data_IF_354983446607
#
_entry.id   IF_354983446607
#
_cell.length_a   1.000
_cell.length_b   1.000
_cell.length_c   1.000
_cell.angle_alpha   90.00
_cell.angle_beta   90.00
_cell.angle_gamma   90.00
#
_symmetry.space_group_name_H-M   'P 1'
#
loop_
_entity.id
_entity.type
_entity.pdbx_description
1 polymer ?
#
# COMPACT_ATOMS: atom_id res chain seq x y z
N UNK A 1 -6.08 21.51 26.43
CA UNK A 1 -6.25 20.07 26.63
C UNK A 1 -4.77 19.89 25.57
N UNK A 2 -4.73 18.89 25.73
CA UNK A 2 -3.47 18.58 24.86
C UNK A 2 -3.75 17.68 23.41
N UNK A 3 -3.02 18.05 22.53
CA UNK A 3 -3.11 17.82 21.13
C UNK A 3 -1.36 17.47 20.26
N UNK A 4 -1.47 17.01 18.71
CA UNK A 4 -0.33 16.77 18.33
C UNK A 4 -0.36 17.73 17.34
N UNK A 5 0.95 18.42 17.55
CA UNK A 5 0.71 19.35 16.42
C UNK A 5 2.51 19.28 15.42
N UNK A 6 2.32 19.02 13.61
CA UNK A 6 3.48 18.28 13.60
C UNK A 6 4.19 16.59 14.43
N UNK A 7 3.28 16.10 15.58
CA UNK A 7 3.60 15.16 16.29
C UNK A 7 4.31 15.59 17.41
N UNK A 8 4.69 16.87 17.68
CA UNK A 8 4.71 17.35 19.27
C UNK A 8 3.64 17.75 19.79
N UNK A 9 3.92 16.86 20.98
CA UNK A 9 2.49 16.89 21.85
C UNK A 9 2.76 18.66 22.37
N UNK A 10 1.53 19.32 22.49
CA UNK A 10 1.40 20.27 22.17
C UNK A 10 -0.04 20.60 23.50
N UNK A 11 0.17 21.61 24.56
CA UNK A 11 -1.12 22.24 25.42
C UNK A 11 -1.65 23.55 24.58
N UNK A 12 -2.65 23.49 24.64
CA UNK A 12 -3.33 24.57 23.38
C UNK A 12 -4.79 24.55 24.77
N UNK A 13 -5.28 25.91 24.89
CA UNK A 13 -6.87 26.18 25.40
C UNK A 13 -7.44 25.20 24.95
N UNK A 14 -8.90 25.43 25.70
CA UNK A 14 -9.86 24.54 24.93
C UNK A 14 -10.32 25.45 24.00
N UNK A 15 -11.44 24.63 23.10
CA UNK A 15 -11.67 25.06 22.12
C UNK A 15 -10.65 25.91 20.82
N UNK A 16 -9.44 25.98 21.16
CA UNK A 16 -8.46 26.30 20.07
C UNK A 16 -9.13 26.16 19.11
N UNK A 17 -8.65 26.68 17.98
CA UNK A 17 -8.66 26.93 16.66
C UNK A 17 -7.84 26.43 15.66
N UNK A 18 -7.79 25.87 14.74
CA UNK A 18 -6.48 25.70 13.90
C UNK A 18 -5.60 27.24 13.55
N UNK A 19 -6.75 28.23 13.24
CA UNK A 19 -6.06 29.43 12.63
C UNK A 19 -5.10 30.11 13.91
N UNK A 20 -4.94 29.49 14.98
CA UNK A 20 -4.64 30.01 15.90
C UNK A 20 -2.91 29.84 16.10
N UNK A 21 -2.85 27.65 15.48
CA UNK A 21 -1.68 27.15 15.75
C UNK A 21 -1.12 27.47 14.62
N UNK A 22 -1.84 27.96 13.13
CA UNK A 22 -1.18 27.89 12.10
C UNK A 22 0.07 29.59 12.47
N UNK A 23 -0.77 30.63 13.35
CA UNK A 23 -0.26 31.98 13.32
C UNK A 23 1.07 31.41 14.30
N UNK A 24 0.42 31.20 15.41
CA UNK A 24 2.10 30.60 16.47
C UNK A 24 3.19 29.63 16.04
N UNK A 25 2.72 28.69 15.34
CA UNK A 25 3.69 27.62 15.02
C UNK A 25 4.52 27.81 13.50
N UNK A 26 3.34 27.73 12.23
CA UNK A 26 4.25 27.91 11.00
C UNK A 26 3.10 28.78 10.58
N UNK A 27 3.53 30.00 10.08
CA UNK A 27 2.55 30.97 10.11
C UNK A 27 2.18 30.94 8.30
N UNK A 28 3.31 30.62 7.40
CA UNK A 28 3.58 30.05 6.09
C UNK A 28 3.23 28.84 5.33
N UNK A 29 1.90 28.32 6.50
CA UNK A 29 1.29 26.78 6.16
C UNK A 29 0.17 27.04 5.13
N UNK A 30 0.36 26.70 3.77
CA UNK A 30 -0.42 26.90 2.49
C UNK A 30 -1.44 25.74 3.50
N UNK A 31 -1.17 24.47 3.85
CA UNK A 31 -2.35 23.19 4.02
C UNK A 31 -1.73 22.83 5.34
N UNK A 32 -3.34 22.56 6.02
CA UNK A 32 -3.71 21.73 7.17
C UNK A 32 -4.11 20.69 7.11
N UNK A 33 -3.65 19.36 7.68
CA UNK A 33 -4.29 17.93 7.69
C UNK A 33 -4.77 17.68 9.39
N UNK A 34 -5.99 17.53 9.39
CA UNK A 34 -6.03 17.15 11.00
C UNK A 34 -6.38 15.72 10.46
N UNK A 35 -6.01 14.60 11.48
CA UNK A 35 -6.44 13.04 11.71
C UNK A 35 -6.60 12.62 10.17
N UNK A 36 -5.90 13.15 9.58
CA UNK A 36 -5.86 12.65 8.27
C UNK A 36 -6.19 12.95 7.18
N UNK A 37 -7.10 14.37 7.16
CA UNK A 37 -7.89 14.86 6.37
C UNK A 37 -7.53 16.96 6.10
N UNK A 38 -7.93 16.88 4.70
CA UNK A 38 -7.48 18.24 5.16
C UNK A 38 -9.05 18.95 6.13
N UNK A 39 -8.04 20.11 6.64
CA UNK A 39 -9.27 20.78 7.46
C UNK A 39 -9.07 22.68 6.90
N UNK A 40 -10.04 23.01 7.83
CA UNK A 40 -10.41 24.57 7.40
C UNK A 40 -9.84 25.34 8.52
N UNK A 41 -8.96 26.34 8.81
CA UNK A 41 -8.89 27.23 9.79
C UNK A 41 -9.48 27.84 10.81
N UNK A 42 -10.86 27.35 10.80
CA UNK A 42 -12.24 27.76 11.95
C UNK A 42 -12.27 26.56 12.33
N UNK A 43 -11.69 25.48 12.18
CA UNK A 43 -12.12 24.10 12.84
C UNK A 43 -11.54 23.98 14.23
N UNK A 44 -12.58 23.83 14.97
CA UNK A 44 -12.11 23.64 16.16
C UNK A 44 -11.49 22.32 17.34
N UNK A 45 -10.61 22.69 17.55
CA UNK A 45 -8.98 21.15 18.00
C UNK A 45 -10.14 20.64 19.47
N UNK A 46 -10.08 19.61 19.32
CA UNK A 46 -10.24 18.44 20.21
C UNK A 46 -9.38 17.95 21.12
N UNK A 47 -9.58 17.14 21.92
CA UNK A 47 -8.32 16.28 22.73
C UNK A 47 -7.49 15.29 22.22
N UNK A 48 -6.47 15.23 21.90
CA UNK A 48 -5.48 13.86 21.14
C UNK A 48 -5.84 14.23 19.54
N UNK A 49 -6.35 15.48 19.05
CA UNK A 49 -6.44 15.94 17.63
C UNK A 49 -4.54 15.42 17.18
N UNK A 50 -4.51 15.20 15.86
CA UNK A 50 -3.40 15.55 15.11
C UNK A 50 -3.25 16.24 14.14
N UNK A 51 -2.84 17.54 13.93
CA UNK A 51 -2.59 18.66 13.62
C UNK A 51 -1.49 18.70 12.82
N UNK A 52 -1.04 18.55 11.01
CA UNK A 52 -0.27 18.74 10.41
C UNK A 52 -0.16 20.39 9.62
N UNK A 53 0.93 20.87 9.55
CA UNK A 53 1.10 21.98 9.01
C UNK A 53 2.15 21.88 8.21
N UNK A 54 1.76 22.14 6.91
CA UNK A 54 2.34 21.88 5.55
C UNK A 54 2.91 23.20 4.90
N UNK A 55 3.91 23.75 4.95
CA UNK A 55 4.02 24.86 3.64
C UNK A 55 4.55 24.11 2.12
N UNK A 56 3.84 24.55 0.95
CA UNK A 56 3.81 23.55 -0.54
C UNK A 56 5.33 24.17 -0.74
N UNK A 57 6.03 23.47 -1.72
CA UNK A 57 7.36 23.44 -2.29
C UNK A 57 8.59 23.59 -1.69
N UNK A 58 8.12 23.59 0.27
CA UNK A 58 9.74 23.46 1.64
C UNK A 58 10.05 22.06 1.39
N UNK A 59 11.16 21.73 1.33
CA UNK A 59 11.79 20.61 1.96
C UNK A 59 12.25 20.37 3.45
N UNK A 60 10.93 19.68 4.06
CA UNK A 60 11.26 19.73 5.25
C UNK A 60 12.34 18.48 5.91
N UNK A 61 12.68 19.03 7.36
CA UNK A 61 13.80 17.83 7.60
C UNK A 61 13.75 16.44 7.20
N UNK A 62 14.40 15.73 7.59
CA UNK A 62 14.26 14.33 7.63
C UNK A 62 13.25 13.36 8.78
N UNK A 63 13.28 13.86 10.08
CA UNK A 63 12.24 13.76 10.95
C UNK A 63 10.74 14.63 10.63
N UNK A 64 10.86 15.45 9.87
CA UNK A 64 9.18 16.34 9.32
C UNK A 64 8.81 15.64 8.01
N UNK A 65 9.49 15.17 7.69
CA UNK A 65 9.23 14.42 6.42
C UNK A 65 8.79 13.26 6.74
N UNK A 66 9.31 12.59 7.24
CA UNK A 66 8.39 11.19 7.30
C UNK A 66 7.35 11.44 7.86
N UNK A 67 6.90 11.90 8.68
CA UNK A 67 5.76 12.20 9.44
C UNK A 67 4.35 13.07 8.11
N UNK A 68 5.06 14.16 7.92
CA UNK A 68 4.15 14.69 6.43
C UNK A 68 4.05 13.84 5.62
N UNK A 69 4.59 12.79 5.87
CA UNK A 69 4.47 11.95 4.41
C UNK A 69 3.34 10.88 4.80
N UNK A 70 3.07 10.59 5.93
CA UNK A 70 2.23 10.07 6.26
C UNK A 70 0.63 10.65 7.04
N UNK A 71 0.50 11.83 7.33
CA UNK A 71 -0.09 12.99 7.40
C UNK A 71 -1.46 12.69 6.65
N UNK A 72 -1.55 12.11 5.58
CA UNK A 72 -3.56 11.29 5.20
C UNK A 72 -3.30 10.38 5.86
N UNK A 73 -2.25 9.36 6.83
CA UNK A 73 -2.84 8.42 7.65
C UNK A 73 -3.88 8.63 8.73
N UNK A 74 -5.15 8.37 8.94
CA UNK A 74 -5.72 8.07 10.56
C UNK A 74 -5.00 7.80 11.47
N UNK A 75 -5.53 8.81 12.46
CA UNK A 75 -4.55 8.26 14.22
C UNK A 75 -3.97 6.70 14.12
N UNK A 76 -3.40 6.48 14.06
CA UNK A 76 -2.23 5.08 15.33
C UNK A 76 -2.05 4.56 14.05
N UNK A 77 -2.68 4.79 12.24
CA UNK A 77 -2.23 3.46 11.64
C UNK A 77 -0.45 3.48 11.00
N UNK A 78 0.08 4.63 11.04
CA UNK A 78 1.50 4.80 10.66
C UNK A 78 2.30 4.14 11.61
N UNK A 79 1.98 4.16 12.85
CA UNK A 79 2.39 3.49 14.62
C UNK A 79 2.41 1.73 14.26
N UNK A 80 1.24 1.00 13.63
CA UNK A 80 1.09 -0.01 13.04
C UNK A 80 1.78 -1.11 12.32
N UNK A 81 1.87 -0.12 11.30
CA UNK A 81 2.28 -0.24 9.66
C UNK A 81 3.64 -0.09 9.88
N UNK A 82 4.76 0.96 10.38
CA UNK A 82 6.03 1.19 11.00
C UNK A 82 6.80 0.26 11.57
N UNK A 83 5.87 -0.64 12.47
CA UNK A 83 6.66 -1.93 12.98
C UNK A 83 6.32 -3.10 12.58
N UNK A 84 5.44 -3.13 11.01
CA UNK A 84 5.58 -4.29 10.18
C UNK A 84 6.27 -4.42 9.12
N UNK A 85 6.36 -5.71 9.32
CA UNK A 85 7.53 -6.53 8.05
C UNK A 85 6.48 -7.24 7.04
N UNK A 86 6.70 -7.42 5.97
CA UNK A 86 5.72 -7.56 4.77
C UNK A 86 7.39 -8.42 3.75
N UNK A 87 7.15 -9.76 3.67
CA UNK A 87 7.97 -10.26 2.68
C UNK A 87 7.04 -9.96 1.02
N UNK A 88 8.54 -10.52 0.39
CA UNK A 88 7.63 -10.50 -1.23
C UNK A 88 8.79 -11.06 -1.66
N UNK A 89 8.24 -12.33 -2.50
CA UNK A 89 8.66 -13.51 -3.10
C UNK A 89 8.90 -12.94 -4.55
N UNK A 90 9.28 -12.83 -5.15
CA UNK A 90 9.44 -12.24 -6.90
C UNK A 90 9.35 -10.33 -6.65
N UNK A 91 10.09 -9.87 -7.68
CA UNK A 91 9.89 -8.69 -7.92
C UNK A 91 9.44 -8.00 -9.07
N UNK A 92 9.16 -9.08 -9.73
CA UNK A 92 8.18 -8.69 -11.05
C UNK A 92 7.28 -7.42 -11.19
N UNK A 93 6.78 -7.61 -11.98
CA UNK A 93 5.93 -6.52 -12.15
C UNK A 93 4.78 -6.41 -11.09
N UNK A 94 4.02 -7.63 -10.24
CA UNK A 94 3.17 -7.72 -9.10
C UNK A 94 4.31 -7.21 -7.90
N UNK A 95 5.32 -8.06 -7.83
CA UNK A 95 5.89 -7.52 -6.59
C UNK A 95 6.66 -6.35 -6.42
N UNK A 96 6.91 -6.09 -7.52
CA UNK A 96 8.06 -4.37 -7.74
C UNK A 96 6.56 -3.11 -7.23
N UNK A 97 5.50 -3.43 -8.03
CA UNK A 97 4.59 -2.77 -7.80
C UNK A 97 3.92 -2.60 -6.43
N UNK A 98 3.62 -3.35 -5.90
CA UNK A 98 3.42 -4.02 -4.03
C UNK A 98 4.62 -3.78 -3.33
N UNK A 99 5.47 -3.49 -3.46
CA UNK A 99 6.65 -2.84 -2.74
C UNK A 99 6.61 -1.59 -3.08
N UNK A 100 6.39 -1.11 -3.74
CA UNK A 100 6.01 0.40 -4.33
C UNK A 100 4.88 1.31 -3.46
N UNK A 101 3.93 0.48 -3.70
CA UNK A 101 3.12 0.93 -2.72
C UNK A 101 2.71 0.57 -1.51
N UNK A 102 3.52 -0.32 -0.52
CA UNK A 102 3.93 -0.57 0.65
C UNK A 102 4.84 0.25 1.08
N UNK A 103 5.73 0.62 0.61
CA UNK A 103 6.83 1.72 0.89
C UNK A 103 6.24 3.31 1.05
N UNK A 104 5.77 3.59 -0.08
CA UNK A 104 4.49 5.04 0.17
C UNK A 104 3.48 4.60 0.98
N UNK A 105 2.88 3.47 1.63
CA UNK A 105 1.87 3.32 2.81
C UNK A 105 2.94 3.70 3.93
N UNK A 106 4.23 3.60 4.12
CA UNK A 106 5.09 3.60 4.97
C UNK A 106 5.01 2.42 6.01
N UNK A 107 5.33 1.05 5.27
CA UNK A 107 5.70 -0.16 5.89
C UNK A 107 7.15 0.47 6.62
N UNK A 108 6.96 -0.70 7.63
CA UNK A 108 8.27 -0.29 8.39
C UNK A 108 9.54 -1.23 8.06
N UNK A 109 9.18 -2.39 7.48
CA UNK A 109 10.04 -3.33 6.76
C UNK A 109 9.92 -4.33 6.10
N UNK A 110 10.27 -4.01 4.29
CA UNK A 110 10.38 -5.06 3.36
C UNK A 110 11.64 -6.02 3.10
N UNK A 111 11.29 -7.30 3.50
CA UNK A 111 11.98 -8.22 2.85
C UNK A 111 11.79 -9.03 1.44
N UNK A 112 13.02 -8.38 0.48
CA UNK A 112 12.11 -9.12 -1.12
C UNK A 112 13.16 -9.81 -1.71
N UNK A 113 12.74 -10.99 -2.37
CA UNK A 113 13.89 -11.65 -2.73
C UNK A 113 13.04 -12.25 -4.02
N UNK A 114 14.50 -12.11 -5.21
CA UNK A 114 14.50 -12.36 -6.11
C UNK A 114 15.81 -12.23 -6.80
N UNK A 115 16.20 -13.48 -7.97
CA UNK A 115 17.24 -13.72 -8.35
C UNK A 115 17.68 -13.41 -10.04
N UNK A 116 16.40 -12.83 -10.68
CA UNK A 116 16.96 -12.09 -11.90
C UNK A 116 17.51 -10.54 -11.79
N UNK A 117 17.71 -10.01 -13.10
CA UNK A 117 18.25 -9.30 -13.54
C UNK A 117 17.12 -8.00 -14.38
N UNK A 118 17.30 -6.83 -13.99
CA UNK A 118 16.78 -5.79 -14.75
C UNK A 118 16.36 -5.75 -16.54
N UNK A 119 15.56 -6.38 -17.42
CA UNK A 119 15.69 -6.14 -19.17
C UNK A 119 14.76 -5.77 -19.15
N UNK A 120 15.08 -5.04 -20.63
CA UNK A 120 14.01 -4.39 -21.44
C UNK A 120 12.98 -4.46 -21.65
N UNK A 121 12.52 -5.96 -21.66
CA UNK A 121 11.35 -6.64 -21.57
C UNK A 121 10.01 -6.19 -20.20
N UNK A 122 10.96 -6.02 -19.27
CA UNK A 122 10.35 -6.00 -18.37
C UNK A 122 10.00 -4.13 -17.76
N UNK A 123 10.27 -3.40 -18.47
CA UNK A 123 10.15 -2.16 -18.05
C UNK A 123 8.69 -1.55 -18.87
N UNK A 124 8.31 -2.36 -19.45
CA UNK A 124 6.74 -2.09 -19.72
C UNK A 124 5.78 -2.63 -18.70
N UNK A 125 5.98 -3.03 -17.53
CA UNK A 125 4.92 -3.10 -16.32
C UNK A 125 6.10 -3.59 -15.29
N UNK A 126 6.93 -3.30 -14.82
CA UNK A 126 7.78 -3.43 -13.52
C UNK A 126 8.24 -1.84 -13.10
N UNK A 127 8.45 -2.17 -11.84
CA UNK A 127 8.53 -0.45 -11.58
C UNK A 127 10.40 -0.46 -10.94
N UNK A 128 11.09 -0.56 -12.62
CA UNK A 128 12.34 -0.53 -12.60
C UNK A 128 12.56 1.11 -13.89
N UNK A 129 14.04 1.29 -13.97
CA UNK A 129 14.10 2.38 -15.05
C UNK A 129 15.36 2.14 -15.98
N UNK A 130 15.23 2.48 -17.31
CA UNK A 130 16.21 2.21 -18.24
C UNK A 130 17.37 2.43 -17.92
N UNK A 131 17.99 3.11 -16.98
CA UNK A 131 19.34 3.18 -16.62
C UNK A 131 19.73 1.87 -15.41
N UNK A 132 18.76 1.22 -15.11
CA UNK A 132 18.72 -0.39 -14.11
C UNK A 132 18.83 -1.54 -15.14
N UNK A 133 18.65 -1.52 -16.21
CA UNK A 133 18.60 -2.59 -17.34
C UNK A 133 19.96 -3.25 -16.79
N UNK A 134 20.31 -4.65 -16.56
CA UNK A 134 21.80 -5.32 -16.05
C UNK A 134 21.70 -5.69 -14.31
N UNK A 135 20.99 -4.46 -13.79
CA UNK A 135 21.38 -4.21 -12.30
C UNK A 135 20.33 -5.86 -11.79
N UNK A 136 20.80 -6.03 -10.64
CA UNK A 136 19.63 -7.31 -9.79
C UNK A 136 18.23 -6.77 -9.52
N UNK A 137 17.35 -7.66 -9.95
CA UNK A 137 16.42 -6.57 -9.65
C UNK A 137 16.00 -5.94 -8.23
N UNK A 138 16.37 -7.34 -7.26
CA UNK A 138 15.86 -6.42 -5.85
C UNK A 138 16.81 -5.46 -5.15
N UNK A 139 18.13 -5.06 -5.64
CA UNK A 139 18.95 -3.68 -5.66
C UNK A 139 18.24 -2.89 -6.65
N UNK A 140 18.00 -2.89 -7.86
CA UNK A 140 17.05 -1.50 -8.74
C UNK A 140 15.78 -1.40 -7.52
N UNK A 141 15.14 -2.37 -7.38
CA UNK A 141 14.08 -1.91 -6.38
C UNK A 141 14.69 -1.28 -5.18
N UNK A 142 15.49 -2.21 -4.35
CA UNK A 142 15.41 -1.25 -3.42
C UNK A 142 16.17 0.45 -3.48
N UNK A 143 16.68 0.52 -4.10
CA UNK A 143 17.17 1.72 -4.85
C UNK A 143 15.95 2.77 -5.32
N UNK A 144 15.19 2.20 -5.57
CA UNK A 144 13.79 2.69 -5.90
C UNK A 144 12.70 3.38 -5.04
N UNK A 145 12.82 2.39 -4.17
CA UNK A 145 12.01 2.39 -2.70
C UNK A 145 12.72 3.44 -1.35
N UNK A 146 13.71 3.49 -1.56
CA UNK A 146 14.83 4.53 -1.13
C UNK A 146 14.52 6.03 -1.55
N UNK A 147 14.63 6.32 -2.97
CA UNK A 147 14.33 7.13 -3.63
C UNK A 147 12.82 7.72 -3.18
N UNK A 148 11.83 6.99 -3.10
CA UNK A 148 10.73 6.92 -2.58
C UNK A 148 10.03 7.61 -1.26
N UNK A 149 10.66 6.38 -0.58
CA UNK A 149 10.48 6.53 1.26
C UNK A 149 11.55 6.09 1.60
N UNK A 150 12.74 6.90 2.20
CA UNK A 150 13.83 6.77 2.80
C UNK A 150 13.67 6.35 4.15
N UNK A 151 12.84 5.75 5.04
CA UNK A 151 12.22 5.73 6.22
C UNK A 151 11.81 4.27 6.18
N UNK A 152 11.68 3.03 5.07
CA UNK A 152 11.36 1.82 4.79
C UNK A 152 12.80 1.48 5.00
N UNK A 153 12.62 -0.10 5.91
CA UNK A 153 14.19 -0.69 6.05
C UNK A 153 13.96 -1.94 4.89
N UNK A 154 15.09 -2.18 4.41
CA UNK A 154 14.83 -3.43 2.59
C UNK A 154 15.89 -4.06 3.12
N UNK A 155 15.28 -5.42 3.25
CA UNK A 155 16.33 -6.67 3.29
C UNK A 155 15.94 -7.38 1.80
N UNK A 156 17.06 -6.90 0.99
CA UNK A 156 17.41 -7.39 -0.42
C UNK A 156 18.49 -8.74 -0.94
N UNK A 157 17.31 -10.26 -0.62
CA UNK A 157 18.08 -11.36 -0.96
C UNK A 157 17.99 -10.85 -2.58
N UNK A 158 19.35 -11.22 -3.27
CA UNK A 158 19.35 -11.87 -4.28
C UNK A 158 20.09 -13.04 -4.49
N UNK A 159 19.06 -13.80 -4.10
CA UNK A 159 18.64 -15.50 -4.44
C UNK A 159 17.33 -15.46 -4.88
N UNK A 160 17.32 -16.90 -5.42
CA UNK A 160 16.23 -18.22 -6.10
C UNK A 160 15.47 -18.33 -4.52
N UNK A 161 14.21 -18.39 -4.31
CA UNK A 161 13.49 -18.38 -3.73
C UNK A 161 12.89 -20.03 -3.70
N UNK A 162 13.46 -20.92 -2.44
CA UNK A 162 13.13 -22.57 -2.64
C UNK A 162 12.64 -23.11 -1.64
N UNK A 163 11.89 -24.26 -1.73
CA UNK A 163 11.60 -24.88 -0.47
C UNK A 163 12.07 -24.72 0.82
N UNK A 164 13.50 -24.90 0.45
CA UNK A 164 14.38 -25.07 1.97
C UNK A 164 14.96 -23.79 2.14
N UNK A 165 14.97 -22.71 1.74
CA UNK A 165 14.93 -21.39 2.56
C UNK A 165 13.82 -20.49 2.62
N UNK A 166 12.68 -20.47 2.06
CA UNK A 166 11.17 -19.88 2.40
C UNK A 166 11.21 -19.51 4.02
N UNK A 167 11.48 -20.61 4.64
CA UNK A 167 11.28 -20.15 6.67
C UNK A 167 12.41 -19.15 6.93
N UNK A 168 13.78 -19.53 6.23
CA UNK A 168 14.93 -18.40 6.71
C UNK A 168 15.03 -17.21 6.28
N UNK A 169 13.88 -16.76 5.10
CA UNK A 169 14.31 -15.56 3.80
C UNK A 169 12.53 -14.40 4.92
N UNK A 170 11.35 -15.43 5.25
CA UNK A 170 10.04 -14.95 5.09
C UNK A 170 10.23 -15.23 7.14
N UNK A 171 10.42 -15.83 7.87
CA UNK A 171 9.81 -16.22 9.25
C UNK A 171 9.87 -15.18 10.11
N UNK A 172 9.83 -14.29 9.59
CA UNK A 172 10.01 -12.84 10.51
C UNK A 172 9.00 -11.92 9.81
N UNK A 173 8.14 -12.55 8.75
CA UNK A 173 7.72 -11.65 8.35
C UNK A 173 5.60 -11.78 8.94
N UNK A 174 5.36 -10.69 8.81
CA UNK A 174 3.91 -10.57 9.27
C UNK A 174 2.58 -11.27 8.38
N UNK A 175 3.26 -11.05 7.07
CA UNK A 175 2.53 -11.64 5.74
C UNK A 175 3.59 -11.87 4.70
N UNK A 176 3.22 -12.42 3.68
CA UNK A 176 3.99 -12.85 2.62
C UNK A 176 3.05 -12.85 1.17
N UNK A 177 3.87 -11.85 0.31
CA UNK A 177 3.06 -11.36 -0.85
C UNK A 177 4.12 -12.53 -2.18
N UNK A 178 3.44 -13.19 -3.12
CA UNK A 178 3.76 -14.40 -3.65
C UNK A 178 3.94 -13.35 -5.45
N UNK A 179 4.42 -13.24 -5.81
CA UNK A 179 4.86 -12.40 -7.17
C UNK A 179 5.52 -13.32 -8.24
N UNK A 180 5.74 -14.41 -7.96
CA UNK A 180 6.05 -14.88 -9.42
C UNK A 180 5.23 -15.50 -10.32
N UNK A 181 5.74 -15.64 -11.80
CA UNK A 181 5.11 -16.07 -12.82
C UNK A 181 4.91 -17.40 -13.52
N UNK A 182 5.08 -18.33 -12.71
CA UNK A 182 5.49 -19.38 -13.33
C UNK A 182 4.25 -20.24 -11.68
N UNK A 183 3.61 -21.25 -12.68
CA UNK A 183 2.84 -22.22 -11.77
C UNK A 183 3.13 -22.74 -11.14
N UNK A 184 4.22 -23.51 -10.92
CA UNK A 184 5.10 -24.63 -10.55
C UNK A 184 6.25 -23.97 -9.06
N UNK A 185 6.77 -22.67 -8.80
CA UNK A 185 7.34 -22.03 -8.29
C UNK A 185 6.02 -21.45 -7.33
N UNK A 186 4.88 -21.04 -7.74
CA UNK A 186 3.51 -20.50 -7.26
C UNK A 186 3.13 -21.73 -5.71
N UNK A 187 3.11 -22.78 -6.57
CA UNK A 187 2.44 -23.90 -5.70
C UNK A 187 3.59 -24.08 -4.72
N UNK A 188 4.91 -24.25 -5.08
CA UNK A 188 6.28 -24.70 -4.14
C UNK A 188 6.07 -23.66 -3.22
N UNK A 189 6.05 -22.15 -3.31
CA UNK A 189 5.86 -20.94 -2.10
C UNK A 189 4.79 -21.53 -1.48
N UNK A 190 3.29 -21.61 -2.12
CA UNK A 190 2.06 -22.20 -0.99
C UNK A 190 2.16 -22.87 0.05
N UNK A 191 2.94 -24.08 -0.50
CA UNK A 191 3.03 -25.31 0.32
C UNK A 191 4.13 -24.91 1.44
N UNK A 192 4.92 -24.52 1.10
CA UNK A 192 6.35 -24.11 2.15
C UNK A 192 5.65 -23.47 3.16
N UNK A 193 4.87 -22.72 2.78
CA UNK A 193 4.74 -21.16 3.97
C UNK A 193 3.16 -21.91 4.03
N UNK A 194 2.19 -22.54 3.77
CA UNK A 194 0.98 -22.56 4.20
C UNK A 194 1.38 -23.87 5.79
N UNK A 195 2.44 -24.97 5.47
CA UNK A 195 2.83 -26.06 5.83
C UNK A 195 3.81 -25.51 7.13
N UNK A 196 4.82 -25.03 6.77
CA UNK A 196 5.98 -24.61 7.34
C UNK A 196 5.72 -23.38 8.31
N UNK A 197 5.06 -22.48 7.81
CA UNK A 197 4.66 -21.01 8.26
C UNK A 197 3.36 -20.74 8.70
N UNK A 198 2.33 -21.54 9.36
CA UNK A 198 1.10 -21.32 9.60
C UNK A 198 0.30 -20.33 9.94
N UNK A 199 1.46 -19.77 10.61
CA UNK A 199 0.72 -18.23 11.55
C UNK A 199 1.13 -16.98 9.96
N UNK A 200 1.84 -17.40 8.99
CA UNK A 200 1.87 -16.29 8.40
C UNK A 200 1.11 -16.02 6.63
N UNK A 201 -0.26 -15.11 6.85
CA UNK A 201 -0.54 -14.82 5.82
C UNK A 201 0.34 -15.01 4.69
N UNK A 202 -0.45 -16.08 3.44
CA UNK A 202 0.32 -15.58 2.10
C UNK A 202 -1.48 -14.85 0.81
N UNK A 203 0.08 -13.98 0.53
CA UNK A 203 -0.72 -13.52 -0.70
C UNK A 203 -0.50 -13.72 -2.19
N UNK A 204 -1.65 -14.65 -2.67
CA UNK A 204 -0.83 -14.78 -4.11
C UNK A 204 -2.03 -14.30 -5.57
N UNK A 205 -1.41 -13.87 -6.36
CA UNK A 205 -1.45 -13.37 -7.54
C UNK A 205 -2.12 -14.85 -8.39
N UNK A 206 -2.86 -14.37 -8.95
CA UNK A 206 -4.09 -15.31 -10.25
C UNK A 206 -4.82 -14.26 -10.76
N UNK A 207 -4.38 -14.14 -12.42
CA UNK A 207 -5.52 -13.96 -13.10
C UNK A 207 -5.42 -11.96 -13.53
N UNK A 208 -4.19 -11.78 -14.44
CA UNK A 208 -4.19 -10.41 -14.43
C UNK A 208 -3.54 -10.28 -15.88
N UNK A 209 -3.98 -10.85 -16.75
CA UNK A 209 -3.87 -11.01 -18.37
C UNK A 209 -4.89 -10.03 -19.04
N UNK A 210 -4.09 -9.24 -20.26
CA UNK A 210 -4.94 -8.39 -20.81
C UNK A 210 -5.21 -7.02 -20.29
N UNK A 211 -6.47 -6.43 -20.78
CA UNK A 211 -7.27 -5.42 -20.39
C UNK A 211 -8.00 -5.19 -19.75
N UNK A 212 -8.83 -3.55 -19.03
CA UNK A 212 -10.09 -3.46 -18.84
C UNK A 212 -10.79 -5.02 -17.41
N UNK A 213 -12.14 -5.16 -17.14
CA UNK A 213 -12.38 -5.87 -16.82
C UNK A 213 -12.29 -5.80 -15.05
N UNK A 214 -12.34 -4.38 -14.89
CA UNK A 214 -11.87 -4.32 -13.33
C UNK A 214 -12.86 -4.58 -12.33
N UNK A 215 -14.04 -4.78 -12.65
CA UNK A 215 -14.92 -5.73 -11.84
C UNK A 215 -14.79 -6.84 -11.74
N UNK A 216 -13.90 -7.16 -12.55
CA UNK A 216 -13.28 -8.86 -11.79
C UNK A 216 -12.26 -8.95 -11.05
N UNK A 217 -11.38 -8.29 -10.96
CA UNK A 217 -10.09 -7.78 -9.94
C UNK A 217 -11.17 -8.25 -8.45
N UNK A 218 -10.99 -9.22 -7.82
CA UNK A 218 -11.06 -9.54 -6.18
C UNK A 218 -10.27 -10.46 -5.56
N UNK A 219 -10.08 -9.87 -4.12
CA UNK A 219 -9.73 -11.21 -3.27
C UNK A 219 -10.24 -11.93 -2.59
N UNK A 220 -10.24 -13.42 -3.07
CA UNK A 220 -10.77 -14.66 -2.43
C UNK A 220 -9.72 -15.15 -1.54
N UNK A 221 -10.87 -15.37 0.03
CA UNK A 221 -9.78 -16.01 1.22
C UNK A 221 -10.40 -17.11 1.73
N UNK A 222 -9.01 -17.82 1.49
CA UNK A 222 -9.31 -19.37 2.18
C UNK A 222 -8.35 -19.80 3.29
N UNK A 223 -8.74 -19.43 4.82
CA UNK A 223 -8.07 -19.47 5.82
C UNK A 223 -7.17 -18.09 5.64
N UNK A 224 -5.59 -19.00 5.45
CA UNK A 224 -4.55 -17.83 5.76
C UNK A 224 -3.94 -17.71 4.11
N UNK A 225 -4.32 -18.51 3.32
CA UNK A 225 -4.65 -17.97 2.00
C UNK A 225 -5.19 -16.83 1.51
N UNK A 226 -5.02 -16.10 0.69
CA UNK A 226 -5.89 -14.98 -0.11
C UNK A 226 -5.46 -15.02 -1.72
N UNK A 227 -6.56 -14.82 -2.62
CA UNK A 227 -5.80 -15.28 -4.07
C UNK A 227 -6.14 -13.69 -4.43
N UNK A 228 -5.82 -12.94 -5.29
CA UNK A 228 -5.69 -11.64 -5.76
C UNK A 228 -5.64 -11.90 -7.23
N UNK A 229 -6.93 -11.33 -7.60
CA UNK A 229 -7.05 -10.97 -9.26
C UNK A 229 -8.22 -11.39 -9.74
N UNK A 230 -8.51 -11.75 -11.04
CA UNK A 230 -9.57 -12.69 -11.59
C UNK A 230 -9.74 -14.19 -11.68
N UNK A 231 -8.37 -14.86 -11.24
CA UNK A 231 -8.88 -16.01 -10.88
C UNK A 231 -8.39 -17.09 -12.69
N UNK A 232 -8.70 -16.53 -13.56
CA UNK A 232 -9.57 -16.69 -14.61
C UNK A 232 -8.06 -16.41 -16.31
N UNK A 233 -7.26 -15.13 -16.13
CA UNK A 233 -6.81 -14.56 -17.06
C UNK A 233 -5.67 -14.87 -16.93
N UNK A 234 -4.87 -16.04 -18.51
CA UNK A 234 -4.02 -16.30 -18.69
C UNK A 234 -3.07 -15.51 -19.51
N UNK A 235 -2.01 -15.33 -19.73
CA UNK A 235 -1.20 -14.30 -20.85
C UNK A 235 -0.53 -15.89 -22.11
N UNK A 236 -1.37 -14.86 -23.19
CA UNK A 236 -0.72 -15.52 -24.29
C UNK A 236 -0.46 -14.60 -25.66
N UNK A 237 -0.69 -14.74 -26.85
CA UNK A 237 -0.50 -14.37 -28.19
C UNK A 237 -2.25 -13.41 -28.35
N UNK A 238 -1.80 -12.28 -28.22
CA UNK A 238 -2.91 -11.05 -28.39
C UNK A 238 -3.26 -10.91 -26.95
N UNK A 239 -2.85 -11.42 -25.93
CA UNK A 239 -3.88 -11.20 -24.53
C UNK A 239 -2.01 -10.88 -23.22
N UNK A 240 -1.56 -9.80 -23.75
CA UNK A 240 -0.38 -9.71 -22.80
C UNK A 240 -0.46 -9.16 -21.56
N UNK A 241 0.73 -9.17 -20.37
CA UNK A 241 0.55 -8.61 -19.27
C UNK A 241 0.37 -6.93 -19.21
N UNK A 242 -0.50 -6.50 -19.50
CA UNK A 242 -0.63 -4.64 -19.63
C UNK A 242 -0.03 -4.15 -18.21
N UNK A 243 0.29 -2.87 -17.87
CA UNK A 243 1.16 -2.32 -16.47
C UNK A 243 -0.03 -1.98 -15.49
N UNK A 244 -1.37 -1.69 -16.60
CA UNK A 244 -2.47 -0.99 -15.46
C UNK A 244 -3.03 -2.14 -14.91
N UNK A 245 -3.46 -3.40 -16.09
CA UNK A 245 -3.87 -4.44 -14.93
C UNK A 245 -3.50 -5.47 -14.14
N UNK A 246 -1.92 -5.16 -14.54
CA UNK A 246 -0.98 -6.13 -13.64
C UNK A 246 -0.90 -5.02 -12.09
N UNK A 247 -0.46 -4.08 -12.50
CA UNK A 247 -0.95 -2.80 -11.22
C UNK A 247 -2.01 -3.13 -10.36
N UNK A 248 -3.00 -3.23 -10.75
CA UNK A 248 -4.60 -3.24 -10.30
C UNK A 248 -4.46 -4.44 -9.15
N UNK A 249 -4.11 -5.46 -10.01
CA UNK A 249 -4.05 -6.95 -9.19
C UNK A 249 -2.75 -6.58 -8.17
N UNK A 250 -1.60 -5.93 -7.97
CA UNK A 250 -0.36 -5.58 -7.13
C UNK A 250 -1.08 -5.20 -6.28
N UNK A 251 -1.42 -4.07 -6.45
CA UNK A 251 -2.10 -2.79 -5.36
C UNK A 251 -3.36 -3.55 -4.45
N UNK A 252 -3.60 -4.38 -5.23
CA UNK A 252 -5.11 -5.49 -4.35
C UNK A 252 -4.01 -6.25 -3.02
N UNK A 253 -2.87 -6.93 -4.00
CA UNK A 253 -2.30 -7.72 -3.26
C UNK A 253 -1.76 -6.96 -1.94
N UNK A 254 -1.17 -5.75 -2.17
CA UNK A 254 -0.53 -4.74 -1.26
C UNK A 254 -1.86 -4.33 -0.26
N UNK A 255 -2.84 -3.70 -0.92
CA UNK A 255 -4.03 -3.76 -0.26
C UNK A 255 -4.35 -4.42 0.86
N UNK A 256 -4.87 -5.90 0.37
CA UNK A 256 -4.60 -6.92 1.71
C UNK A 256 -3.76 -7.43 2.57
N UNK A 257 -2.32 -6.92 2.20
CA UNK A 257 -1.51 -7.37 3.09
C UNK A 257 -1.54 -6.04 4.45
N UNK A 258 -2.11 -4.65 4.41
CA UNK A 258 -2.16 -3.66 4.52
C UNK A 258 -4.06 -4.16 5.51
N UNK A 259 -4.98 -4.76 5.12
CA UNK A 259 -5.95 -5.32 5.81
C UNK A 259 -5.63 -6.39 6.88
N UNK A 260 -4.87 -6.87 6.80
CA UNK A 260 -3.73 -8.09 7.25
C UNK A 260 -3.80 -7.52 8.42
N UNK A 261 -2.76 -6.33 8.31
CA UNK A 261 -1.67 -5.56 9.44
C UNK A 261 -2.48 -5.01 10.04
N UNK A 262 -3.32 -3.50 9.46
CA UNK A 262 -4.48 -3.25 9.98
C UNK A 262 -5.64 -3.45 11.14
N UNK A 263 -6.01 -4.53 10.76
CA UNK A 263 -7.22 -5.13 10.70
C UNK A 263 -8.51 -4.68 9.32
N UNK A 264 -9.94 -5.28 9.49
CA UNK A 264 -11.15 -4.30 8.62
C UNK A 264 -11.32 -2.60 9.12
N UNK A 265 -10.89 -2.10 7.81
CA UNK A 265 -11.15 -0.56 7.83
C UNK A 265 -12.97 -0.25 8.61
N UNK A 266 -13.11 -0.25 10.16
CA UNK A 266 -14.00 0.03 10.22
C UNK A 266 -15.02 0.43 9.76
N UNK A 267 -15.03 1.34 8.72
CA UNK A 267 -15.80 2.12 7.88
C UNK A 267 -16.73 0.90 6.78
N UNK A 268 -16.01 0.33 6.39
CA UNK A 268 -15.93 -0.70 5.51
C UNK A 268 -16.87 -2.05 5.94
N UNK A 269 -16.00 -2.77 7.11
CA UNK A 269 -16.26 -4.11 8.07
C UNK A 269 -17.95 -3.59 9.07
N UNK A 270 -18.25 -2.43 8.93
CA UNK A 270 -19.96 -2.21 9.20
C UNK A 270 -20.62 -2.35 7.81
N UNK A 271 -20.27 -2.14 7.16
CA UNK A 271 -21.29 -2.36 5.93
C UNK A 271 -20.93 -3.65 5.26
N UNK A 272 -19.55 -4.66 5.44
CA UNK A 272 -20.05 -6.04 4.58
C UNK A 272 -20.75 -7.15 5.58
N UNK A 273 -20.33 -6.28 7.21
CA UNK A 273 -21.54 -7.42 7.78
C UNK A 273 -22.65 -6.94 8.27
N UNK A 274 -23.09 -6.06 7.29
CA UNK A 274 -24.40 -6.01 6.95
C UNK A 274 -24.82 -6.54 5.73
N UNK A 275 -24.16 -7.04 4.77
CA UNK A 275 -24.47 -7.03 3.21
C UNK A 275 -25.31 -5.84 2.16
N UNK A 276 -24.35 -5.04 2.76
CA UNK A 276 -24.86 -3.51 2.28
C UNK A 276 -23.69 -2.94 1.59
N UNK A 277 -24.31 -2.41 0.30
CA UNK A 277 -22.73 -1.62 -0.36
C UNK A 277 -22.75 -0.04 0.26
N UNK A 278 -21.41 0.40 0.61
CA UNK A 278 -21.07 1.39 0.99
C UNK A 278 -22.60 2.80 0.20
N UNK A 279 -22.59 3.26 0.85
CA UNK A 279 -23.46 4.37 0.14
C UNK A 279 -22.76 5.72 -0.18
N UNK A 280 -23.39 5.40 -1.54
CA UNK A 280 -22.51 6.06 -2.69
C UNK A 280 -22.02 7.94 -1.82
N UNK A 281 -21.10 8.57 -1.50
CA UNK A 281 -20.23 9.61 -1.25
C UNK A 281 -21.01 10.74 -2.03
N UNK A 282 -20.88 10.79 -3.31
CA UNK A 282 -21.65 11.90 -4.39
C UNK A 282 -23.10 11.49 -4.22
N UNK A 283 -24.11 12.44 -3.51
CA UNK A 283 -25.19 12.94 -3.28
C UNK A 283 -26.07 12.81 -4.82
N UNK A 284 -25.26 12.40 -5.86
CA UNK A 284 -26.24 12.44 -7.19
C UNK A 284 -26.15 11.44 -7.94
N UNK A 285 -24.80 10.22 -7.35
CA UNK A 285 -25.04 8.82 -7.75
C UNK A 285 -25.92 7.52 -7.11
N UNK A 286 -26.85 8.67 -6.31
CA UNK A 286 -28.18 7.73 -5.60
C UNK A 286 -29.27 8.66 -6.61
N UNK A 287 -29.46 9.22 -7.28
CA UNK A 287 -30.37 10.21 -7.65
C UNK A 287 -30.53 9.47 -9.35
N UNK A 288 -31.70 8.18 -9.68
CA UNK A 288 -32.07 7.95 -11.12
C UNK A 288 -32.18 8.66 -11.96
N UNK A 289 -31.62 8.26 -13.50
CA UNK A 289 -31.52 8.88 -14.38
C UNK A 289 -32.93 9.31 -14.63
N UNK A 290 -33.32 10.81 -14.78
CA UNK A 290 -34.30 11.83 -15.47
C UNK A 290 -34.40 11.17 -16.56
N UNK A 291 -35.88 10.46 -16.72
CA UNK A 291 -36.31 10.45 -17.98
C UNK A 291 -36.07 11.57 -19.32
N UNK A 292 -35.29 11.64 -20.65
CA UNK A 292 -35.21 12.46 -21.59
C UNK A 292 -36.89 12.67 -21.41
N UNK A 293 -37.00 13.96 -20.94
CA UNK A 293 -38.64 14.26 -21.68
C UNK A 293 -38.23 14.59 -22.88
N UNK A 294 -39.42 13.78 -23.61
CA UNK A 294 -39.18 13.89 -25.50
C UNK A 294 -40.02 15.20 -25.73
N UNK A 295 -39.26 16.14 -26.22
CA UNK A 295 -39.11 17.17 -27.39
C UNK A 295 -40.47 17.13 -27.93
#
# INVERSE_FOLDING_TARGET
MKIFVNERRTTVPGGAKVAELVKKRKPEADLCVLNGFPCLLEHTLEPDDRLVLIKKGSRPSAKELEHLMVARHTPGVHAKLKKACVGIAGCGGLGSTAAMALARAGIGKLVIADFDVVEPSNLNRQQYYVSQIGQPKVRALAQNIRKANPFVRIEAHYRRVAAENVASLFGRCRVIIEAFDRADQKEMLAEAVLSGLPGIPLILGNGMAGWGGNNLLRTRQLGSLHICGDESTEAGPGRGLMAPRVGAAACLQANQALEILLGPDPAIGQASERGEDLPPRLPYLSRKPRKPRRA
#
